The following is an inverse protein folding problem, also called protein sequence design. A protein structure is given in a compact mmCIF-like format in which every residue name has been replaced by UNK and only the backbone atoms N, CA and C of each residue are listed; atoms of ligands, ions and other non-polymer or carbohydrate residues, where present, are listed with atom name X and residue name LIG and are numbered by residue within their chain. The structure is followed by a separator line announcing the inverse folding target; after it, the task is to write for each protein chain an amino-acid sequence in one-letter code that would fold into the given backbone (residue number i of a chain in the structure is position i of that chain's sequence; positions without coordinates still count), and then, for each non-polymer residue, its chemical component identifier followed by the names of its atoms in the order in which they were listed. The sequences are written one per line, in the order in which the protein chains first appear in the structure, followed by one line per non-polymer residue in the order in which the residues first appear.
data_IF_318700651293
#
_entry.id   IF_318700651293
#
_cell.length_a   1.000
_cell.length_b   1.000
_cell.length_c   1.000
_cell.angle_alpha   90.00
_cell.angle_beta   90.00
_cell.angle_gamma   90.00
#
_symmetry.space_group_name_H-M   'P 1'
#
loop_
_entity.id
_entity.type
_entity.pdbx_description
1 polymer ?
#
# COMPACT_ATOMS: atom_id res chain seq x y z
N UNK A 1 1.37 -23.21 -1.65
CA UNK A 1 0.42 -22.44 -1.81
C UNK A 1 0.37 -21.02 -0.65
N UNK A 2 0.31 -19.99 -1.80
CA UNK A 2 0.20 -19.11 -0.52
C UNK A 2 -1.64 -18.16 -0.97
N UNK A 3 -1.85 -18.01 0.17
CA UNK A 3 -2.90 -17.06 0.37
C UNK A 3 -2.95 -15.57 -0.49
N UNK A 4 -3.75 -15.02 -0.92
CA UNK A 4 -3.85 -13.35 -0.99
C UNK A 4 -3.28 -12.52 -0.18
N UNK A 5 -2.13 -12.51 -0.52
CA UNK A 5 -1.61 -11.01 0.23
C UNK A 5 -2.46 -10.08 0.35
N UNK A 6 -3.10 -9.25 1.25
CA UNK A 6 -3.94 -8.04 1.86
C UNK A 6 -3.12 -7.15 1.41
N UNK A 7 -4.15 -5.84 1.50
CA UNK A 7 -3.96 -4.54 0.84
C UNK A 7 -2.46 -4.05 1.27
N UNK A 8 -2.27 -4.07 2.83
CA UNK A 8 -1.11 -3.41 3.42
C UNK A 8 -0.12 -4.08 3.10
N UNK A 9 0.11 -5.48 3.28
CA UNK A 9 1.44 -6.17 2.84
C UNK A 9 1.66 -6.13 1.43
N UNK A 10 0.55 -6.14 0.51
CA UNK A 10 1.18 -5.56 -1.02
C UNK A 10 1.77 -4.21 -1.15
N UNK A 11 0.90 -3.12 -0.56
CA UNK A 11 1.83 -2.33 -0.41
C UNK A 11 3.35 -1.78 0.15
N UNK A 12 3.22 -2.70 1.50
CA UNK A 12 5.02 -2.89 1.88
C UNK A 12 5.82 -3.54 1.39
N UNK A 13 5.41 -4.38 0.15
CA UNK A 13 6.20 -5.07 -0.41
C UNK A 13 6.44 -4.06 -1.46
N UNK A 14 5.93 -3.55 -2.32
CA UNK A 14 5.81 -2.11 -3.80
C UNK A 14 6.72 -1.30 -3.09
N UNK A 15 6.41 -0.70 -2.52
CA UNK A 15 7.34 0.55 -1.21
C UNK A 15 8.54 -0.02 -1.40
N UNK A 16 8.75 -1.04 -0.71
CA UNK A 16 10.23 -1.38 -0.38
C UNK A 16 10.88 -2.07 -2.11
N UNK A 17 9.96 -2.36 -3.06
CA UNK A 17 10.92 -2.52 -4.37
C UNK A 17 11.26 -1.08 -4.99
N UNK A 18 10.36 -0.24 -4.73
CA UNK A 18 10.62 1.20 -5.33
C UNK A 18 11.24 1.74 -4.82
N UNK A 19 11.17 1.95 -3.60
CA UNK A 19 12.04 2.29 -2.70
C UNK A 19 11.79 3.74 -2.35
N UNK A 20 10.54 4.47 -2.99
CA UNK A 20 10.26 6.01 -2.07
C UNK A 20 8.37 5.81 -2.00
N UNK A 21 8.20 6.57 -1.33
CA UNK A 21 6.90 7.27 -1.40
C UNK A 21 6.12 7.40 -3.17
N UNK A 22 4.84 6.96 -2.82
CA UNK A 22 3.80 6.73 -4.20
C UNK A 22 2.78 7.14 -3.41
N UNK A 23 2.23 7.61 -4.82
CA UNK A 23 0.42 7.75 -4.52
C UNK A 23 -0.44 6.35 -4.30
N UNK A 24 -1.36 6.62 -3.41
CA UNK A 24 -1.94 4.95 -3.38
C UNK A 24 -2.52 4.53 -4.64
N UNK A 25 -2.75 5.29 -5.76
CA UNK A 25 -3.30 4.66 -7.14
C UNK A 25 -2.04 3.69 -7.76
N UNK A 26 -1.35 4.38 -7.70
CA UNK A 26 0.64 3.69 -8.62
C UNK A 26 0.50 2.62 -7.68
N UNK A 27 0.95 2.78 -5.87
CA UNK A 27 1.05 1.66 -5.41
C UNK A 27 0.23 0.23 -5.42
N UNK A 28 -1.39 0.83 -5.63
CA UNK A 28 -2.71 -0.30 -6.21
C UNK A 28 -1.75 -0.97 -7.63
N UNK A 29 -1.43 -0.17 -8.87
CA UNK A 29 -1.55 -0.45 -9.63
C UNK A 29 -0.33 -1.82 -9.41
N UNK A 30 1.03 -1.12 -9.67
CA UNK A 30 2.24 -1.62 -9.12
C UNK A 30 1.67 -3.03 -8.48
N UNK A 31 1.07 -3.08 -7.37
CA UNK A 31 1.05 -4.28 -6.48
C UNK A 31 0.08 -5.53 -7.59
N UNK A 32 -0.68 -4.49 -8.41
CA UNK A 32 -1.92 -5.69 -9.19
C UNK A 32 -0.41 -6.28 -10.75
N UNK A 33 0.49 -5.53 -10.51
CA UNK A 33 1.14 -5.93 -12.16
C UNK A 33 2.12 -7.09 -11.29
N UNK A 34 2.82 -6.93 -10.25
CA UNK A 34 3.72 -7.76 -9.51
C UNK A 34 3.02 -9.13 -8.82
N UNK A 35 1.73 -9.38 -8.99
CA UNK A 35 0.80 -10.05 -8.15
C UNK A 35 0.56 -10.54 -7.02
N UNK A 36 0.82 -9.23 -5.98
CA UNK A 36 1.26 -9.33 -4.49
C UNK A 36 -0.77 -9.19 -4.51
N UNK A 37 -1.00 -8.16 -5.26
CA UNK A 37 -2.87 -7.91 -5.19
C UNK A 37 -3.48 -8.70 -6.43
N UNK A 38 -4.32 -9.68 -6.01
CA UNK A 38 -5.51 -10.16 -6.73
C UNK A 38 -6.66 -9.39 -7.32
N UNK A 39 -6.71 -8.93 -8.33
CA UNK A 39 -8.33 -8.19 -8.39
C UNK A 39 -9.49 -8.22 -7.60
N UNK A 40 -9.65 -7.14 -6.71
CA UNK A 40 -9.85 -7.58 -5.80
C UNK A 40 -11.52 -6.59 -6.03
N UNK A 41 -11.93 -6.35 -6.83
CA UNK A 41 -13.68 -5.51 -6.94
C UNK A 41 -13.54 -4.43 -7.87
N UNK A 42 -14.11 -3.48 -8.09
CA UNK A 42 -14.79 -2.20 -8.56
C UNK A 42 -13.45 -1.37 -8.15
N UNK A 43 -12.96 -1.48 -7.10
CA UNK A 43 -12.10 0.31 -7.16
C UNK A 43 -11.26 0.05 -6.15
N UNK A 44 -9.98 -1.19 -6.51
CA UNK A 44 -9.05 -1.48 -5.24
C UNK A 44 -8.01 -0.05 -5.31
N UNK A 45 -8.37 0.98 -5.86
CA UNK A 45 -7.59 2.04 -5.22
C UNK A 45 -7.76 2.52 -4.31
N UNK A 46 -9.52 2.89 -4.26
CA UNK A 46 -10.08 3.15 -3.01
C UNK A 46 -10.00 2.37 -2.06
N UNK A 47 -10.10 1.40 -2.05
CA UNK A 47 -9.69 0.32 -1.05
C UNK A 47 -8.39 0.29 0.03
N UNK A 48 -7.42 0.24 -1.24
CA UNK A 48 -6.04 0.37 -0.77
C UNK A 48 -5.94 1.89 -0.11
N UNK A 49 -6.48 2.74 -0.25
CA UNK A 49 -6.32 4.19 0.29
C UNK A 49 -6.86 4.17 1.72
N UNK A 50 -8.27 4.00 1.48
CA UNK A 50 -8.71 3.54 2.52
C UNK A 50 -8.11 2.39 4.19
N UNK A 51 -7.39 1.46 3.85
CA UNK A 51 -6.51 0.71 4.36
C UNK A 51 -5.19 1.18 4.66
N UNK A 52 -4.42 1.98 3.96
CA UNK A 52 -3.03 2.73 4.54
C UNK A 52 -3.84 3.78 5.11
N UNK A 53 -4.56 4.56 4.95
CA UNK A 53 -5.39 6.01 5.53
C UNK A 53 -5.38 5.40 6.98
N UNK A 54 -6.24 4.26 7.19
CA UNK A 54 -6.67 3.74 8.82
C UNK A 54 -5.28 3.43 9.51
N UNK A 55 -4.47 2.52 8.73
CA UNK A 55 -3.41 2.11 9.23
C UNK A 55 -2.51 3.17 10.11
N UNK A 56 -2.01 4.18 8.80
CA UNK A 56 -1.34 4.79 9.42
C UNK A 56 -1.77 6.17 10.42
N UNK A 57 -3.38 6.36 10.70
CA UNK A 57 -3.94 6.88 11.81
C UNK A 57 -4.05 5.97 13.00
N UNK A 58 -4.78 5.24 13.20
CA UNK A 58 -5.02 4.39 13.96
C UNK A 58 -4.10 3.43 14.59
N UNK A 59 -2.69 2.57 14.31
CA UNK A 59 -1.94 1.26 14.46
C UNK A 59 -0.64 2.21 14.61
N UNK A 60 0.11 2.52 15.68
CA UNK A 60 1.27 3.09 16.20
C UNK A 60 2.49 2.29 15.65
N UNK A 61 2.32 1.02 15.35
CA UNK A 61 3.31 0.20 15.08
C UNK A 61 3.29 0.09 13.37
N UNK A 62 2.65 0.83 12.84
CA UNK A 62 2.40 0.98 11.36
C UNK A 62 3.97 1.23 10.09
N UNK A 63 3.96 0.30 9.25
CA UNK A 63 5.24 0.65 8.85
C UNK A 63 5.33 1.57 7.98
N UNK A 64 3.63 2.35 7.97
CA UNK A 64 3.54 3.46 6.53
C UNK A 64 3.53 4.53 7.47
N UNK A 65 4.05 5.33 6.11
CA UNK A 65 3.94 7.07 6.48
C UNK A 65 3.54 7.58 5.46
N UNK A 66 2.74 8.93 5.65
CA UNK A 66 2.04 9.44 4.94
C UNK A 66 2.54 10.85 4.55
N UNK A 67 2.96 10.74 3.65
CA UNK A 67 4.26 11.89 3.02
C UNK A 67 4.02 13.47 2.59
N UNK A 68 2.48 13.16 1.85
CA UNK A 68 1.83 13.99 1.61
C UNK A 68 -0.13 13.65 1.13
N UNK A 69 -0.52 14.41 1.24
CA UNK A 69 -2.26 13.74 0.71
C UNK A 69 -2.26 12.63 -0.60
N UNK A 70 -2.83 11.69 0.13
CA UNK A 70 -2.53 10.57 -0.99
C UNK A 70 -1.68 10.38 -1.54
N UNK A 71 -0.49 10.00 -0.57
CA UNK A 71 1.01 9.45 -1.08
C UNK A 71 1.46 9.10 0.09
N UNK A 72 2.04 7.81 0.06
CA UNK A 72 1.93 7.09 1.13
C UNK A 72 3.35 6.45 1.13
N UNK A 73 4.94 6.16 1.87
CA UNK A 73 5.52 5.89 1.70
C UNK A 73 5.57 4.27 3.36
N UNK A 74 7.10 3.91 3.30
CA UNK A 74 7.52 3.54 4.48
C UNK A 74 8.35 4.51 5.29
N UNK A 75 8.43 4.64 6.57
CA UNK A 75 9.12 4.52 7.56
C UNK A 75 10.55 4.71 7.43
N UNK A 76 10.62 3.59 6.76
CA UNK A 76 11.96 3.45 7.03
C UNK A 76 12.95 3.61 5.89
N UNK A 77 12.11 4.58 5.24
CA UNK A 77 12.93 5.32 4.00
C UNK A 77 13.26 6.52 4.34
N UNK A 78 12.86 6.85 5.00
CA UNK A 78 13.10 8.50 6.14
C UNK A 78 13.85 8.11 7.00
#
# INVERSE_FOLDING_TARGET
MSAPVDFRTAAREVLREVGRPLHYGDITELAMESGYLASAGRTPQNTMRARLSVDVRDNPETPFVQTAPGIYGLKEMN
#
